data_IF_727418280622
#
_entry.id   IF_727418280622
#
_cell.length_a   1.000
_cell.length_b   1.000
_cell.length_c   1.000
_cell.angle_alpha   90.00
_cell.angle_beta   90.00
_cell.angle_gamma   90.00
#
_symmetry.space_group_name_H-M   'P 1'
#
loop_
_entity.id
_entity.type
_entity.pdbx_description
1 polymer ?
#
# COMPACT_ATOMS: atom_id res chain seq x y z
N UNK A 1 -10.03 -6.12 34.64
CA UNK A 1 -9.69 -7.26 33.61
C UNK A 1 -8.49 -6.39 32.44
N UNK A 2 -8.15 -7.11 32.49
CA UNK A 2 -6.74 -6.97 31.48
C UNK A 2 -7.38 -7.52 30.21
N UNK A 3 -7.96 -7.01 29.14
CA UNK A 3 -8.52 -7.21 27.75
C UNK A 3 -7.08 -7.39 27.06
N UNK A 4 -6.59 -8.50 26.51
CA UNK A 4 -5.74 -9.49 25.82
C UNK A 4 -5.98 -8.27 24.38
N UNK A 5 -4.75 -7.38 24.34
CA UNK A 5 -4.75 -6.74 23.11
C UNK A 5 -4.62 -7.35 21.57
N UNK A 6 -5.60 -7.02 20.73
CA UNK A 6 -6.09 -7.21 19.51
C UNK A 6 -4.90 -7.61 19.01
N UNK A 7 -4.59 -9.25 18.07
CA UNK A 7 -3.42 -9.41 17.50
C UNK A 7 -3.30 -9.04 16.39
N UNK A 8 -2.52 -8.23 16.65
CA UNK A 8 -1.93 -6.85 15.30
C UNK A 8 -1.76 -8.26 14.38
N UNK A 9 -1.19 -7.57 13.36
CA UNK A 9 -0.37 -8.78 11.92
C UNK A 9 1.06 -8.28 12.00
N UNK A 10 1.75 -9.39 11.87
CA UNK A 10 3.41 -9.71 11.94
C UNK A 10 3.91 -9.63 11.06
N UNK A 11 5.06 -8.45 10.58
CA UNK A 11 6.22 -8.64 9.78
C UNK A 11 6.53 -10.42 9.52
N UNK A 12 6.57 -11.31 8.96
CA UNK A 12 7.40 -12.03 9.25
C UNK A 12 8.58 -12.71 7.76
N UNK A 13 9.94 -12.63 7.71
CA UNK A 13 10.72 -12.83 6.84
C UNK A 13 10.99 -14.33 6.40
N UNK A 14 10.50 -15.49 7.28
CA UNK A 14 10.74 -16.48 7.15
C UNK A 14 10.47 -17.21 6.29
N UNK A 15 9.53 -16.79 4.89
CA UNK A 15 8.79 -16.92 3.79
C UNK A 15 9.49 -16.63 2.33
N UNK A 16 11.01 -16.24 2.67
CA UNK A 16 11.32 -15.17 1.32
C UNK A 16 12.82 -15.94 1.62
N UNK A 17 13.48 -16.35 0.20
CA UNK A 17 14.63 -16.91 0.03
C UNK A 17 15.63 -16.53 -1.08
N UNK A 18 16.65 -15.84 -0.80
CA UNK A 18 17.77 -15.03 -1.82
C UNK A 18 19.00 -16.18 -1.99
N UNK A 19 18.79 -16.42 -2.83
CA UNK A 19 20.25 -17.71 -3.59
C UNK A 19 20.80 -16.75 -4.28
N UNK A 20 22.08 -16.43 -3.65
CA UNK A 20 23.19 -15.60 -3.92
C UNK A 20 25.06 -16.01 -3.53
N UNK A 21 25.21 -15.93 -4.94
CA UNK A 21 26.77 -16.36 -4.64
C UNK A 21 27.60 -15.50 -3.49
N UNK A 22 28.39 -15.56 -2.72
CA UNK A 22 28.56 -14.59 -1.47
C UNK A 22 29.71 -13.53 -2.34
N UNK A 23 30.05 -12.97 -3.64
CA UNK A 23 30.19 -12.46 -4.26
C UNK A 23 29.06 -10.80 -4.41
N UNK A 24 27.82 -11.37 -4.06
CA UNK A 24 26.40 -10.30 -4.57
C UNK A 24 26.19 -10.51 -3.03
N UNK A 25 26.91 -10.42 -1.70
CA UNK A 25 25.95 -10.69 -0.50
C UNK A 25 26.43 -9.43 0.08
N UNK A 26 27.77 -8.78 -1.06
CA UNK A 26 28.06 -7.39 -0.07
C UNK A 26 27.68 -6.07 -0.79
N UNK A 27 26.32 -6.74 -1.85
CA UNK A 27 25.56 -5.85 -2.87
C UNK A 27 24.25 -5.43 -1.44
N UNK A 28 23.52 -4.09 -2.15
CA UNK A 28 22.64 -3.11 -1.50
C UNK A 28 21.54 -3.85 -1.45
N UNK A 29 21.54 -4.85 -2.44
CA UNK A 29 20.09 -6.02 -2.51
C UNK A 29 20.21 -6.99 -1.14
N UNK A 30 21.55 -7.57 -1.51
CA UNK A 30 21.36 -8.57 -0.35
C UNK A 30 21.31 -8.20 0.97
N UNK A 31 21.91 -7.25 1.74
CA UNK A 31 22.09 -6.46 3.09
C UNK A 31 20.27 -6.25 3.33
N UNK A 32 19.76 -5.57 2.21
CA UNK A 32 18.19 -5.15 2.25
C UNK A 32 17.46 -6.25 2.41
N UNK A 33 17.48 -7.07 2.28
CA UNK A 33 17.03 -8.50 1.56
C UNK A 33 15.25 -9.01 2.43
N UNK A 34 14.20 -8.83 2.34
CA UNK A 34 13.79 -9.12 2.92
C UNK A 34 13.14 -10.84 3.12
N UNK A 35 14.13 -11.59 4.37
CA UNK A 35 14.42 -13.19 4.09
C UNK A 35 15.35 -13.26 4.47
N UNK A 36 15.56 -14.73 4.21
CA UNK A 36 17.19 -15.38 4.59
C UNK A 36 18.01 -15.77 3.21
N UNK A 37 19.33 -14.89 3.29
CA UNK A 37 20.39 -15.13 2.31
C UNK A 37 21.14 -16.36 2.21
N UNK A 38 21.28 -17.31 1.05
CA UNK A 38 21.93 -18.45 1.44
C UNK A 38 22.79 -18.59 -0.33
N UNK A 39 24.25 -19.33 -0.01
CA UNK A 39 24.84 -19.52 -1.53
C UNK A 39 24.37 -20.82 -2.35
N UNK A 40 24.43 -20.94 -3.36
CA UNK A 40 24.04 -21.57 -4.48
C UNK A 40 24.49 -23.59 -3.77
N UNK A 41 25.88 -22.86 -2.72
CA UNK A 41 26.25 -24.66 -2.40
C UNK A 41 25.62 -24.79 -0.64
N UNK A 42 24.89 -23.94 -0.43
CA UNK A 42 23.86 -24.11 0.91
C UNK A 42 22.71 -24.92 0.17
N UNK A 43 22.02 -24.22 -0.92
CA UNK A 43 20.90 -24.93 -1.88
C UNK A 43 20.53 -26.55 -2.32
N UNK A 44 21.92 -26.45 -2.37
CA UNK A 44 22.47 -28.10 -2.93
C UNK A 44 22.64 -28.90 -2.20
N UNK A 45 23.17 -28.56 -0.61
CA UNK A 45 23.31 -28.83 0.63
C UNK A 45 22.08 -29.82 1.52
N UNK A 46 20.26 -28.87 0.89
CA UNK A 46 19.51 -29.25 1.02
C UNK A 46 19.29 -27.94 2.55
N UNK A 47 19.97 -27.15 2.66
CA UNK A 47 19.71 -26.27 4.14
C UNK A 47 19.74 -24.83 3.18
N UNK A 48 18.48 -24.38 4.06
CA UNK A 48 17.51 -24.30 4.66
C UNK A 48 16.29 -25.37 4.02
N UNK A 49 15.28 -25.35 4.45
CA UNK A 49 14.07 -26.08 4.04
C UNK A 49 12.98 -25.23 3.24
N UNK A 50 12.90 -25.78 1.93
CA UNK A 50 11.86 -24.96 1.22
C UNK A 50 11.20 -24.78 0.97
N UNK A 51 10.00 -25.71 1.70
CA UNK A 51 8.66 -25.77 1.69
C UNK A 51 8.06 -24.68 1.86
N UNK A 52 6.76 -24.11 0.71
CA UNK A 52 5.96 -23.13 0.73
C UNK A 52 7.15 -22.09 0.61
N UNK A 53 8.45 -22.11 1.02
CA UNK A 53 8.88 -20.57 0.61
C UNK A 53 8.81 -19.91 -0.82
N UNK A 54 9.07 -18.86 -1.08
CA UNK A 54 9.52 -18.03 -2.48
C UNK A 54 10.58 -17.73 -2.24
N UNK A 55 11.40 -18.55 -3.38
CA UNK A 55 13.16 -18.62 -3.66
C UNK A 55 13.42 -17.50 -5.08
N UNK A 56 14.51 -16.53 -4.41
CA UNK A 56 14.84 -15.44 -5.39
C UNK A 56 16.22 -15.93 -5.72
N UNK A 57 16.47 -16.26 -7.35
CA UNK A 57 17.61 -17.01 -7.97
C UNK A 57 18.63 -15.73 -8.56
N UNK A 58 19.64 -15.51 -7.66
CA UNK A 58 20.84 -14.85 -8.74
C UNK A 58 22.24 -15.45 -8.99
N UNK A 59 22.88 -14.67 -9.39
CA UNK A 59 24.06 -15.51 -10.13
C UNK A 59 23.80 -16.25 -11.52
N UNK A 60 24.81 -17.29 -11.16
CA UNK A 60 24.77 -18.50 -12.20
C UNK A 60 23.82 -19.57 -11.95
N UNK A 61 23.15 -19.59 -13.00
CA UNK A 61 21.79 -20.40 -12.12
C UNK A 61 21.88 -21.81 -12.94
N UNK A 62 22.71 -22.01 -14.22
CA UNK A 62 22.77 -23.51 -14.62
C UNK A 62 23.17 -24.67 -14.15
N UNK A 63 23.69 -24.33 -12.43
CA UNK A 63 23.97 -25.42 -11.91
C UNK A 63 22.94 -25.75 -10.78
N UNK A 64 21.91 -25.42 -10.95
CA UNK A 64 20.89 -25.32 -10.20
C UNK A 64 19.67 -26.40 -10.62
N UNK A 65 18.83 -26.87 -10.09
CA UNK A 65 18.04 -28.57 -10.33
C UNK A 65 17.05 -27.94 -10.18
N UNK A 66 15.98 -28.61 -10.62
CA UNK A 66 14.51 -28.18 -10.79
C UNK A 66 13.93 -29.28 -9.20
N UNK A 67 15.09 -30.39 -8.82
CA UNK A 67 15.21 -31.17 -8.23
C UNK A 67 15.30 -30.17 -6.25
N UNK A 68 15.75 -29.50 -6.15
CA UNK A 68 16.11 -28.76 -5.11
C UNK A 68 15.17 -27.38 -4.92
N UNK A 69 14.33 -27.25 -5.94
CA UNK A 69 13.90 -26.49 -5.86
C UNK A 69 11.90 -26.57 -5.95
N UNK A 70 11.61 -28.05 -6.10
CA UNK A 70 10.44 -28.48 -5.87
C UNK A 70 9.72 -28.18 -4.76
N UNK A 71 10.13 -28.34 -3.61
CA UNK A 71 9.41 -27.57 -2.51
C UNK A 71 9.30 -26.55 -2.31
N UNK A 72 9.30 -25.89 -3.07
CA UNK A 72 9.50 -24.12 -3.07
C UNK A 72 7.75 -23.60 -3.78
N UNK A 73 7.40 -22.89 -3.23
CA UNK A 73 6.09 -22.43 -3.18
C UNK A 73 6.20 -21.38 -4.68
N UNK A 74 7.14 -20.93 -4.99
CA UNK A 74 7.48 -19.98 -6.18
C UNK A 74 9.03 -20.13 -6.54
N UNK A 75 9.17 -19.49 -7.55
CA UNK A 75 10.97 -19.41 -7.60
C UNK A 75 10.63 -18.26 -9.06
N UNK A 76 11.73 -17.39 -8.63
CA UNK A 76 12.13 -16.34 -9.44
C UNK A 76 13.33 -16.29 -9.41
N UNK A 77 13.40 -15.66 -10.42
CA UNK A 77 15.38 -15.65 -11.48
C UNK A 77 14.84 -14.18 -11.63
N UNK A 78 15.90 -13.39 -11.17
CA UNK A 78 16.44 -12.01 -10.90
C UNK A 78 16.93 -11.75 -12.09
N UNK A 79 16.53 -11.31 -13.44
CA UNK A 79 17.05 -10.68 -14.65
C UNK A 79 18.28 -10.32 -14.91
N UNK A 80 18.18 -8.98 -13.67
CA UNK A 80 19.63 -7.99 -13.67
C UNK A 80 20.95 -8.97 -12.66
N UNK A 81 20.53 -10.03 -12.00
CA UNK A 81 21.78 -10.19 -11.05
C UNK A 81 22.08 -11.99 -11.50
N UNK A 82 21.35 -12.53 -12.65
CA UNK A 82 21.33 -13.73 -12.57
C UNK A 82 21.87 -14.22 -14.43
N UNK A 83 22.85 -14.83 -15.00
CA UNK A 83 22.47 -15.61 -16.25
C UNK A 83 22.98 -17.28 -16.09
N UNK A 84 23.03 -17.63 -17.31
CA UNK A 84 22.82 -19.41 -17.29
C UNK A 84 21.06 -19.73 -17.13
N UNK A 85 20.27 -19.01 -16.95
CA UNK A 85 19.25 -19.04 -17.51
C UNK A 85 18.40 -19.66 -18.90
N UNK A 86 17.41 -20.64 -18.70
CA UNK A 86 16.96 -20.91 -19.99
C UNK A 86 15.95 -20.05 -19.98
N UNK A 87 15.88 -18.69 -21.16
CA UNK A 87 14.76 -18.50 -21.76
C UNK A 87 13.71 -18.97 -22.26
N UNK A 88 12.39 -19.51 -21.98
CA UNK A 88 11.26 -20.12 -23.15
C UNK A 88 10.17 -20.50 -22.31
N UNK A 89 9.13 -21.13 -23.22
CA UNK A 89 7.42 -21.28 -22.68
C UNK A 89 7.60 -21.92 -21.56
N UNK A 90 8.58 -23.28 -21.85
CA UNK A 90 8.70 -24.50 -20.66
C UNK A 90 9.82 -24.36 -19.87
N UNK A 91 10.11 -23.26 -19.34
CA UNK A 91 11.25 -22.78 -18.19
C UNK A 91 10.62 -22.61 -17.09
N UNK A 92 11.10 -24.00 -16.29
CA UNK A 92 10.50 -23.70 -14.53
C UNK A 92 10.73 -22.64 -13.85
N UNK A 93 11.18 -21.57 -14.11
CA UNK A 93 10.94 -20.54 -13.01
C UNK A 93 10.93 -19.21 -13.94
N UNK A 94 10.05 -18.22 -12.87
CA UNK A 94 9.08 -16.93 -13.67
C UNK A 94 10.60 -15.98 -13.45
N UNK A 95 11.02 -15.27 -14.31
CA UNK A 95 12.37 -14.54 -14.78
C UNK A 95 11.14 -12.91 -14.17
N UNK A 96 12.12 -12.33 -13.47
CA UNK A 96 11.61 -11.24 -12.69
C UNK A 96 12.43 -10.26 -12.92
N UNK A 97 12.50 -8.81 -12.53
CA UNK A 97 13.24 -7.59 -12.77
C UNK A 97 13.13 -7.52 -11.43
N UNK A 98 14.86 -6.89 -10.90
CA UNK A 98 15.13 -7.03 -9.91
C UNK A 98 14.38 -5.82 -8.69
N UNK A 99 13.27 -5.30 -8.97
CA UNK A 99 12.10 -4.76 -8.77
C UNK A 99 10.92 -5.50 -7.62
N UNK A 100 11.42 -6.42 -8.20
CA UNK A 100 10.56 -7.51 -7.54
C UNK A 100 10.83 -7.87 -6.22
N UNK A 101 12.26 -8.25 -5.87
CA UNK A 101 12.96 -8.24 -4.74
C UNK A 101 12.76 -7.73 -3.78
N UNK A 102 11.72 -8.47 -2.18
CA UNK A 102 11.17 -7.33 -1.49
C UNK A 102 11.97 -6.90 -0.43
N UNK A 103 12.47 -5.46 -0.09
CA UNK A 103 13.36 -5.05 0.59
C UNK A 103 12.56 -4.43 2.07
N UNK A 104 13.36 -4.85 3.51
CA UNK A 104 13.36 -4.95 4.72
C UNK A 104 13.43 -2.97 4.63
N UNK A 105 11.73 -2.34 5.08
CA UNK A 105 12.40 -0.89 5.69
C UNK A 105 11.82 -1.17 6.78
N UNK A 106 13.35 -0.89 8.03
CA UNK A 106 13.50 -0.39 9.28
C UNK A 106 13.11 -1.55 10.32
N UNK A 107 12.08 -2.57 9.77
CA UNK A 107 11.41 -3.75 10.48
C UNK A 107 9.81 -3.07 10.88
N UNK A 108 9.72 -2.17 9.98
CA UNK A 108 8.24 -1.82 9.78
C UNK A 108 7.20 -1.88 8.88
N UNK A 109 7.72 -2.52 7.54
CA UNK A 109 7.36 -2.19 6.44
C UNK A 109 7.84 -3.61 5.17
N UNK A 110 7.58 -3.40 4.00
CA UNK A 110 8.25 -4.01 2.99
C UNK A 110 7.94 -3.49 2.09
N UNK A 111 9.15 -3.24 0.79
CA UNK A 111 9.23 -2.09 -0.28
C UNK A 111 9.68 -3.25 -1.44
N UNK A 112 9.17 -2.70 -2.41
CA UNK A 112 9.24 -3.28 -3.60
C UNK A 112 9.33 -2.02 -4.43
N UNK A 113 10.36 -1.66 -4.71
CA UNK A 113 10.56 -0.94 -5.74
C UNK A 113 10.17 -0.65 -7.25
N UNK A 114 9.85 -1.52 -7.88
CA UNK A 114 9.14 -2.20 -9.30
C UNK A 114 8.21 -3.68 -8.82
N UNK A 115 6.83 -3.47 -8.37
CA UNK A 115 5.90 -4.91 -8.47
C UNK A 115 5.31 -4.75 -9.59
N UNK A 116 4.40 -3.43 -10.06
CA UNK A 116 4.11 -3.51 -11.05
C UNK A 116 5.22 -3.35 -12.60
N UNK A 117 4.61 -3.96 -13.24
CA UNK A 117 4.87 -3.81 -14.63
C UNK A 117 4.75 -1.92 -15.06
N UNK A 118 5.93 -1.45 -16.01
CA UNK A 118 5.66 -0.22 -16.36
C UNK A 118 4.68 -0.15 -17.11
N UNK A 119 4.29 -1.34 -18.51
CA UNK A 119 4.02 -1.16 -19.86
C UNK A 119 3.09 -1.69 -19.82
N UNK A 120 2.18 -1.78 -18.37
CA UNK A 120 1.25 -2.11 -17.79
C UNK A 120 -0.11 -1.57 -17.61
N UNK A 121 0.93 -0.20 -17.85
CA UNK A 121 -0.36 0.92 -18.08
C UNK A 121 -1.48 1.19 -16.80
N UNK A 122 -1.47 0.90 -15.58
CA UNK A 122 -2.67 0.87 -14.59
C UNK A 122 -2.78 2.33 -13.92
N UNK A 123 -2.16 3.52 -14.64
CA UNK A 123 -2.46 4.34 -14.46
C UNK A 123 -3.43 5.16 -15.71
N UNK A 124 -3.37 4.32 -17.01
CA UNK A 124 -4.25 4.66 -17.65
C UNK A 124 -5.93 4.11 -18.11
N UNK A 125 -5.83 3.01 -17.21
CA UNK A 125 -6.34 1.69 -17.45
C UNK A 125 -7.58 2.28 -16.19
N UNK A 126 -7.23 2.77 -14.87
CA UNK A 126 -7.94 2.90 -13.77
C UNK A 126 -8.83 4.03 -14.19
N UNK A 127 -8.00 5.07 -14.51
CA UNK A 127 -8.28 6.11 -15.12
C UNK A 127 -9.65 6.11 -16.03
N UNK A 128 -9.59 5.30 -16.90
CA UNK A 128 -10.55 4.95 -18.39
C UNK A 128 -11.76 3.78 -17.68
N UNK A 129 -11.75 3.15 -16.66
CA UNK A 129 -11.98 2.32 -15.74
C UNK A 129 -13.16 2.95 -14.55
N UNK A 130 -12.84 3.89 -14.16
CA UNK A 130 -13.59 4.68 -13.01
C UNK A 130 -13.48 6.28 -13.35
N UNK A 131 -14.81 7.00 -12.64
CA UNK A 131 -14.80 8.40 -12.58
C UNK A 131 -13.98 8.93 -11.11
N UNK A 132 -13.02 9.61 -11.59
CA UNK A 132 -12.56 9.77 -10.63
C UNK A 132 -13.24 11.42 -9.44
N UNK A 133 -13.49 11.54 -8.47
CA UNK A 133 -14.17 12.26 -7.95
C UNK A 133 -13.56 13.39 -7.28
N UNK A 134 -14.09 14.78 -7.43
CA UNK A 134 -13.28 16.12 -6.56
C UNK A 134 -13.88 15.57 -5.02
N UNK A 135 -12.73 16.15 -4.35
CA UNK A 135 -12.31 16.10 -2.77
C UNK A 135 -12.59 16.98 -1.93
N UNK A 136 -12.69 17.38 -0.71
CA UNK A 136 -13.07 18.46 0.26
C UNK A 136 -12.08 18.33 0.84
N UNK A 137 -10.99 18.70 1.20
CA UNK A 137 -10.42 19.06 3.24
C UNK A 137 -11.02 19.07 3.79
N UNK A 138 -11.69 17.80 4.57
CA UNK A 138 -12.35 18.82 6.18
C UNK A 138 -13.39 19.73 5.79
N UNK A 139 -13.88 20.34 6.68
CA UNK A 139 -14.82 21.25 6.53
C UNK A 139 -14.64 22.78 5.24
N UNK A 140 -13.41 23.06 5.20
CA UNK A 140 -12.69 24.43 4.55
C UNK A 140 -13.48 24.66 2.44
N UNK A 141 -13.98 25.53 3.15
CA UNK A 141 -14.53 26.06 1.10
C UNK A 141 -13.05 26.17 0.52
N UNK A 142 -13.53 24.87 -0.15
CA UNK A 142 -12.38 24.36 -1.34
C UNK A 142 -12.06 23.02 -1.49
N UNK A 143 -11.88 22.97 -3.40
CA UNK A 143 -11.55 21.72 -3.55
C UNK A 143 -10.52 21.32 -3.75
N UNK A 144 -9.55 20.42 -3.10
CA UNK A 144 -8.32 19.39 -3.27
C UNK A 144 -7.53 19.61 -4.21
N UNK A 145 -6.12 20.08 -3.81
CA UNK A 145 -5.26 19.21 -5.74
C UNK A 145 -5.54 18.19 -5.93
N UNK A 146 -6.37 17.25 -5.52
CA UNK A 146 -6.53 16.08 -5.50
C UNK A 146 -7.80 15.53 -6.17
N UNK A 147 -8.23 14.65 -6.95
CA UNK A 147 -9.13 13.87 -6.88
C UNK A 147 -9.06 12.76 -7.06
N UNK A 148 -10.37 11.67 -6.13
CA UNK A 148 -10.38 9.93 -6.23
C UNK A 148 -11.33 9.60 -6.12
N UNK A 149 -11.37 8.62 -5.45
CA UNK A 149 -12.63 7.51 -5.69
C UNK A 149 -12.22 6.33 -4.35
N UNK A 150 -13.16 6.41 -3.48
CA UNK A 150 -12.80 4.55 -3.09
C UNK A 150 -13.73 3.57 -3.75
N UNK A 151 -13.20 2.51 -4.11
CA UNK A 151 -13.30 1.24 -4.71
C UNK A 151 -13.41 0.01 -3.40
N UNK A 152 -14.13 -1.07 -3.32
CA UNK A 152 -14.10 -2.45 -3.09
C UNK A 152 -15.01 -3.20 -4.01
N UNK A 153 -15.42 -4.66 -3.66
CA UNK A 153 -16.11 -5.49 -4.49
C UNK A 153 -17.65 -5.14 -3.83
N UNK A 154 -18.21 -4.88 -4.73
CA UNK A 154 -19.52 -4.97 -4.86
C UNK A 154 -20.61 -6.28 -5.10
N UNK A 155 -21.45 -6.91 -4.09
CA UNK A 155 -21.85 -7.81 -4.96
C UNK A 155 -23.76 -7.58 -4.41
N UNK A 156 -24.30 -8.16 -6.02
CA UNK A 156 -25.46 -8.00 -5.84
C UNK A 156 -26.58 -9.48 -5.11
N UNK A 157 -27.37 -8.96 -4.29
CA UNK A 157 -28.92 -9.77 -4.46
C UNK A 157 -30.20 -9.35 -3.92
N UNK A 158 -30.62 -9.27 -5.35
CA UNK A 158 -31.89 -9.17 -5.39
C UNK A 158 -31.92 -7.49 -6.02
N UNK A 159 -32.32 -6.68 -4.98
CA UNK A 159 -32.29 -4.85 -4.86
C UNK A 159 -31.38 -4.74 -3.80
N UNK A 160 -30.23 -5.48 -3.04
CA UNK A 160 -29.96 -4.90 -2.04
C UNK A 160 -28.25 -5.33 -2.94
N UNK A 161 -27.36 -4.14 -2.73
CA UNK A 161 -25.93 -3.90 -3.08
C UNK A 161 -25.22 -4.31 -1.64
N UNK A 162 -24.17 -5.06 -1.65
CA UNK A 162 -23.51 -5.92 -0.75
C UNK A 162 -21.67 -5.09 -0.55
N UNK A 163 -21.48 -4.43 0.37
CA UNK A 163 -20.09 -3.73 -0.09
C UNK A 163 -19.56 -3.50 1.37
N UNK A 164 -18.30 -3.12 1.40
CA UNK A 164 -17.47 -2.58 2.50
C UNK A 164 -17.18 -1.14 2.27
N UNK A 165 -17.31 -0.79 3.91
CA UNK A 165 -16.97 0.77 4.17
C UNK A 165 -15.78 1.03 4.72
N UNK A 166 -14.79 1.85 4.29
CA UNK A 166 -13.68 2.73 5.01
C UNK A 166 -13.98 3.77 5.59
N UNK A 167 -14.80 4.46 6.17
CA UNK A 167 -15.21 5.62 7.01
C UNK A 167 -13.86 6.52 7.37
N UNK A 168 -13.27 6.78 6.65
CA UNK A 168 -12.23 7.80 7.02
C UNK A 168 -12.46 9.81 7.17
N UNK A 169 -11.08 10.16 7.14
CA UNK A 169 -11.43 11.71 7.02
C UNK A 169 -11.61 12.46 5.60
N UNK A 170 -11.72 11.34 4.46
CA UNK A 170 -11.67 11.79 3.47
C UNK A 170 -13.13 12.20 2.58
N UNK A 171 -13.35 13.26 1.94
CA UNK A 171 -14.84 13.43 1.82
C UNK A 171 -15.23 13.50 0.24
N UNK A 172 -15.79 12.77 -0.39
CA UNK A 172 -16.02 12.41 -1.83
C UNK A 172 -17.48 12.77 -2.38
N UNK A 173 -17.53 13.51 -3.48
CA UNK A 173 -18.56 14.03 -4.02
C UNK A 173 -19.31 12.63 -4.79
N UNK A 174 -19.06 11.59 -4.60
CA UNK A 174 -19.95 10.32 -5.28
C UNK A 174 -19.76 9.17 -4.57
N UNK A 175 -20.69 8.11 -5.07
CA UNK A 175 -20.43 7.00 -4.16
C UNK A 175 -19.14 6.47 -4.69
N UNK A 176 -19.19 4.75 -3.82
CA UNK A 176 -18.22 4.12 -3.82
C UNK A 176 -18.23 3.34 -5.00
N UNK A 177 -17.78 2.85 -5.69
CA UNK A 177 -17.36 2.02 -6.70
C UNK A 177 -17.37 0.44 -6.76
N UNK A 178 -17.67 -0.36 -7.56
CA UNK A 178 -17.16 -1.43 -7.52
C UNK A 178 -15.71 -1.72 -7.87
N UNK A 179 -15.20 -3.05 -7.72
CA UNK A 179 -14.02 -3.34 -8.75
C UNK A 179 -13.89 -3.49 -9.91
N UNK A 180 -12.95 -3.34 -11.19
CA UNK A 180 -12.88 -3.29 -12.04
C UNK A 180 -12.47 -4.31 -12.56
N UNK A 181 -11.74 -4.70 -13.28
CA UNK A 181 -10.67 -6.11 -14.28
C UNK A 181 -9.22 -5.07 -13.37
N UNK A 182 -9.08 -4.12 -13.27
CA UNK A 182 -7.56 -3.68 -13.14
C UNK A 182 -7.25 -3.88 -11.39
N UNK A 183 -8.40 -3.23 -10.84
CA UNK A 183 -8.34 -3.39 -9.76
C UNK A 183 -8.41 -4.25 -9.03
N UNK A 184 -9.15 -5.82 -9.37
CA UNK A 184 -9.45 -7.30 -9.06
C UNK A 184 -7.65 -7.38 -9.54
N UNK A 185 -6.95 -7.30 -10.66
CA UNK A 185 -5.87 -8.18 -10.89
C UNK A 185 -4.44 -7.78 -9.35
N UNK A 186 -4.60 -6.37 -9.24
CA UNK A 186 -3.55 -4.97 -8.43
C UNK A 186 -4.14 -5.99 -6.56
N UNK A 187 -5.27 -5.82 -6.52
CA UNK A 187 -5.76 -6.44 -5.07
C UNK A 187 -5.48 -8.09 -5.16
N UNK A 188 -5.83 -8.96 -5.69
CA UNK A 188 -5.02 -10.05 -6.34
C UNK A 188 -4.05 -10.54 -5.64
N UNK A 189 -3.00 -9.72 -6.81
CA UNK A 189 -1.58 -9.67 -6.41
C UNK A 189 -0.83 -9.16 -5.31
N UNK A 190 -1.80 -8.36 -4.72
CA UNK A 190 -1.09 -7.74 -3.83
C UNK A 190 -1.49 -8.58 -2.31
N UNK A 191 -2.94 -9.32 -2.36
CA UNK A 191 -3.13 -10.29 -1.44
C UNK A 191 -2.25 -11.45 -1.22
N UNK A 192 -1.94 -12.15 -2.53
CA UNK A 192 -0.45 -13.06 -2.69
C UNK A 192 0.40 -12.36 -2.08
N UNK A 193 0.55 -11.37 -2.24
CA UNK A 193 1.95 -10.81 -1.98
C UNK A 193 2.27 -10.58 -0.11
N UNK A 194 1.21 -10.11 0.63
CA UNK A 194 0.98 -9.85 1.65
C UNK A 194 0.91 -11.43 2.75
N UNK A 195 0.55 -12.09 1.95
CA UNK A 195 0.66 -13.61 2.22
C UNK A 195 1.76 -14.18 2.74
N UNK A 196 2.52 -13.78 1.93
CA UNK A 196 4.40 -14.07 1.70
C UNK A 196 5.20 -12.94 2.99
N UNK A 197 4.67 -11.77 3.71
CA UNK A 197 5.15 -10.94 4.00
C UNK A 197 4.39 -11.11 5.61
N UNK A 198 3.49 -11.08 5.66
CA UNK A 198 2.85 -11.21 6.80
C UNK A 198 2.03 -12.59 7.23
N UNK A 199 2.27 -12.97 9.27
CA UNK A 199 1.09 -13.56 9.33
C UNK A 199 -0.16 -12.99 9.92
N UNK A 200 -1.09 -14.01 9.95
CA UNK A 200 -2.59 -13.71 10.44
C UNK A 200 -3.24 -12.09 10.18
N UNK A 201 -2.74 -11.84 8.62
CA UNK A 201 -3.33 -10.60 8.57
C UNK A 201 -4.89 -11.06 7.82
N UNK A 202 -5.45 -9.97 7.67
CA UNK A 202 -6.80 -9.20 6.99
C UNK A 202 -6.42 -9.65 5.48
N UNK A 203 -7.26 -9.59 4.92
CA UNK A 203 -7.45 -9.38 3.22
C UNK A 203 -7.77 -7.95 3.08
N UNK A 204 -6.89 -7.60 1.92
CA UNK A 204 -6.89 -6.31 1.30
C UNK A 204 -8.29 -6.12 0.49
N UNK A 205 -9.04 -5.22 0.92
CA UNK A 205 -10.26 -5.14 -0.38
C UNK A 205 -11.29 -3.84 0.02
N UNK A 206 -10.48 -2.71 0.23
CA UNK A 206 -10.66 -2.02 -0.13
C UNK A 206 -10.07 -0.85 -0.35
N UNK A 207 -10.32 0.28 -1.42
CA UNK A 207 -9.11 1.07 -2.00
C UNK A 207 -9.33 2.51 -2.06
N UNK A 208 -8.51 2.97 -1.68
CA UNK A 208 -8.40 4.80 -2.22
C UNK A 208 -7.40 4.87 -3.03
N UNK A 209 -7.53 5.08 -4.43
CA UNK A 209 -7.39 5.65 -5.55
C UNK A 209 -7.55 7.24 -5.84
N UNK A 210 -5.84 7.80 -5.61
CA UNK A 210 -6.19 9.71 -5.99
C UNK A 210 -5.25 10.19 -6.71
N UNK A 211 -5.68 10.58 -7.76
CA UNK A 211 -4.43 11.63 -8.21
C UNK A 211 -4.28 12.85 -8.10
N UNK A 212 -3.36 13.02 -8.22
CA UNK A 212 -1.95 13.73 -7.76
C UNK A 212 -2.04 15.37 -8.85
N UNK A 213 -2.82 16.16 -8.99
CA UNK A 213 -2.51 17.15 -9.54
C UNK A 213 -1.81 18.40 -9.22
N UNK A 214 -0.15 18.87 -10.17
CA UNK A 214 0.35 19.95 -10.20
C UNK A 214 -0.31 21.13 -10.53
N UNK A 215 -0.32 22.37 -9.79
CA UNK A 215 -1.20 23.65 -10.70
C UNK A 215 0.79 24.14 -11.16
N UNK A 216 0.44 24.69 -11.91
CA UNK A 216 1.46 25.50 -12.83
C UNK A 216 1.59 26.90 -12.01
N UNK A 217 2.71 27.53 -11.85
CA UNK A 217 2.46 29.44 -12.02
C UNK A 217 1.89 30.06 -12.77
N UNK A 218 1.10 30.73 -12.66
CA UNK A 218 0.72 31.86 -13.23
C UNK A 218 1.54 33.55 -13.00
N UNK A 219 0.65 34.36 -13.99
CA UNK A 219 1.19 36.09 -13.10
C UNK A 219 0.28 36.03 -12.59
N UNK A 220 0.76 36.47 -11.44
CA UNK A 220 0.71 36.97 -9.80
C UNK A 220 0.10 35.30 -8.97
N UNK A 221 0.46 34.20 -9.38
CA UNK A 221 0.08 33.09 -8.94
C UNK A 221 1.38 32.16 -8.51
N UNK A 222 1.63 31.83 -7.27
CA UNK A 222 3.11 30.52 -7.28
C UNK A 222 2.28 29.61 -7.30
N UNK A 223 3.21 28.42 -8.55
CA UNK A 223 2.88 26.63 -8.33
C UNK A 223 2.83 26.57 -6.76
N UNK A 224 1.66 25.33 -7.12
CA UNK A 224 1.29 24.06 -6.50
C UNK A 224 1.74 22.89 -6.97
N UNK A 225 1.96 22.48 -5.23
CA UNK A 225 2.15 20.79 -6.15
C UNK A 225 1.44 20.25 -4.35
N UNK A 226 0.68 18.99 -4.96
CA UNK A 226 -0.23 18.03 -4.25
C UNK A 226 0.35 17.35 -3.17
N UNK A 227 0.30 17.45 -1.95
CA UNK A 227 0.74 16.87 -1.21
C UNK A 227 -0.48 16.50 0.00
N UNK A 228 0.03 15.61 0.68
CA UNK A 228 -0.53 15.31 1.70
C UNK A 228 -0.18 15.81 3.61
N UNK A 229 -0.30 16.01 4.16
CA UNK A 229 0.42 16.68 5.62
C UNK A 229 0.48 15.24 6.52
N UNK A 230 1.44 15.78 7.20
CA UNK A 230 1.69 14.45 8.63
C UNK A 230 0.28 13.99 8.96
N UNK A 231 -0.53 12.67 8.73
CA UNK A 231 -1.45 11.92 9.58
C UNK A 231 -1.03 10.19 9.29
N UNK A 232 -1.76 9.75 10.39
CA UNK A 232 -1.82 8.35 10.44
C UNK A 232 -3.43 8.32 9.80
N UNK A 233 -3.29 6.72 8.97
CA UNK A 233 -4.84 6.68 8.24
C UNK A 233 -5.31 6.36 9.12
N UNK A 234 -6.83 6.09 9.48
CA UNK A 234 -7.89 6.12 10.29
C UNK A 234 -8.20 4.73 10.03
N UNK A 235 -8.23 3.96 11.31
CA UNK A 235 -8.50 2.74 12.17
C UNK A 235 -9.48 2.31 11.76
N UNK A 236 -10.80 2.88 12.09
CA UNK A 236 -11.94 3.01 12.47
C UNK A 236 -12.43 1.42 12.28
N UNK A 237 -12.60 1.40 11.00
CA UNK A 237 -13.08 0.35 10.37
C UNK A 237 -12.10 -0.94 9.82
N UNK A 238 -11.37 -0.83 10.28
CA UNK A 238 -9.56 -1.54 9.71
C UNK A 238 -9.69 -2.67 10.84
N UNK A 239 -9.79 -4.19 10.10
CA UNK A 239 -9.56 -4.98 11.36
C UNK A 239 -8.10 -4.89 12.34
N UNK A 240 -7.91 -5.34 13.40
CA UNK A 240 -6.72 -4.93 14.13
C UNK A 240 -5.18 -5.79 13.57
N UNK A 241 -5.55 -6.93 12.79
CA UNK A 241 -4.46 -7.71 11.92
C UNK A 241 -4.48 -7.31 10.54
N UNK A 242 -5.17 -5.61 10.07
CA UNK A 242 -5.11 -5.28 8.69
C UNK A 242 -3.46 -5.02 8.31
N UNK A 243 -3.62 -4.50 7.28
CA UNK A 243 -2.43 -4.54 6.65
C UNK A 243 -2.76 -3.39 5.57
N UNK A 244 -2.01 -2.77 5.01
CA UNK A 244 -2.27 -1.63 3.93
C UNK A 244 -1.11 -1.83 3.27
N UNK A 245 -1.38 -1.43 1.40
CA UNK A 245 -0.32 -1.39 0.41
C UNK A 245 -0.44 -0.07 -0.16
N UNK A 246 0.97 0.54 -0.09
CA UNK A 246 0.78 1.66 -0.94
C UNK A 246 1.47 1.70 -2.23
N UNK A 247 1.00 1.95 -3.48
CA UNK A 247 1.27 0.86 -4.52
C UNK A 247 0.95 3.09 -5.44
N UNK A 248 1.90 2.86 -6.01
CA UNK A 248 1.80 4.03 -7.01
C UNK A 248 2.53 3.86 -8.64
N UNK A 249 1.62 4.70 -9.57
CA UNK A 249 1.32 4.71 -10.81
C UNK A 249 1.93 6.59 -11.05
N UNK A 250 2.62 6.57 -12.49
CA UNK A 250 2.63 7.88 -12.98
C UNK A 250 2.01 7.72 -14.38
N UNK A 251 1.61 9.17 -14.46
CA UNK A 251 1.83 9.38 -15.95
C UNK A 251 2.55 10.76 -16.36
N UNK A 252 3.06 11.04 -17.53
CA UNK A 252 4.47 11.72 -17.94
C UNK A 252 5.39 11.48 -17.50
N UNK A 253 6.29 10.37 -17.47
CA UNK A 253 7.48 9.95 -17.19
C UNK A 253 8.72 9.99 -17.50
N UNK A 254 8.20 10.35 -19.27
CA UNK A 254 9.06 10.67 -20.24
C UNK A 254 9.86 12.09 -20.04
N UNK A 255 9.61 13.21 -19.16
CA UNK A 255 10.17 14.04 -18.82
C UNK A 255 11.21 14.36 -18.12
N UNK A 256 11.52 13.00 -17.25
CA UNK A 256 12.31 12.34 -16.58
C UNK A 256 13.64 11.12 -16.91
N UNK A 257 14.90 11.36 -16.48
CA UNK A 257 15.64 10.57 -17.23
C UNK A 257 15.85 9.89 -16.00
N UNK A 258 16.38 8.76 -16.17
CA UNK A 258 17.17 7.87 -15.07
C UNK A 258 18.30 8.24 -14.08
N UNK A 259 18.33 8.44 -12.92
CA UNK A 259 19.50 8.99 -12.06
C UNK A 259 20.73 7.35 -12.05
N UNK A 260 21.80 8.25 -11.93
CA UNK A 260 22.79 7.35 -12.08
C UNK A 260 22.89 6.60 -10.26
N UNK A 261 22.69 7.28 -9.23
CA UNK A 261 22.70 6.68 -8.07
C UNK A 261 21.60 5.80 -7.57
N UNK A 262 20.54 5.64 -8.58
CA UNK A 262 18.87 5.08 -8.12
C UNK A 262 17.91 4.46 -9.35
N UNK A 263 19.03 3.26 -10.21
CA UNK A 263 18.64 3.29 -11.58
C UNK A 263 16.60 2.86 -11.60
N UNK A 264 15.73 2.79 -10.50
CA UNK A 264 14.46 3.18 -10.21
C UNK A 264 14.09 4.37 -10.28
N UNK A 265 15.26 5.09 -9.60
CA UNK A 265 14.71 6.72 -9.72
C UNK A 265 14.66 7.63 -10.96
N UNK A 266 14.22 8.37 -11.45
CA UNK A 266 13.83 9.54 -12.39
C UNK A 266 13.90 10.61 -11.93
N UNK A 267 14.52 11.67 -12.95
CA UNK A 267 14.63 13.16 -12.45
C UNK A 267 15.20 13.97 -13.45
N UNK A 268 15.59 15.42 -12.94
CA UNK A 268 16.42 16.34 -14.05
C UNK A 268 17.37 16.66 -13.22
N UNK A 269 18.78 16.74 -13.95
CA UNK A 269 20.06 17.49 -13.54
C UNK A 269 20.52 16.76 -12.33
N UNK A 270 19.50 15.45 -11.89
CA UNK A 270 20.43 14.74 -10.30
C UNK A 270 19.69 15.11 -9.25
N UNK A 271 18.18 15.67 -9.87
CA UNK A 271 17.50 15.57 -8.70
C UNK A 271 15.71 14.92 -8.68
N UNK A 272 15.52 14.24 -8.37
CA UNK A 272 14.78 13.22 -8.17
C UNK A 272 13.08 14.45 -8.62
N UNK A 273 12.50 13.70 -9.76
CA UNK A 273 11.30 13.86 -10.11
C UNK A 273 10.07 13.28 -9.29
N UNK A 274 10.48 12.37 -8.45
CA UNK A 274 9.73 11.24 -7.87
C UNK A 274 8.72 12.09 -6.61
N UNK A 275 7.76 11.27 -6.37
CA UNK A 275 7.15 12.08 -4.86
C UNK A 275 7.76 10.99 -3.82
N UNK A 276 7.94 11.43 -2.34
CA UNK A 276 8.45 11.05 -1.11
C UNK A 276 7.19 10.33 -0.07
N UNK A 277 7.16 8.92 0.54
CA UNK A 277 6.72 9.10 1.26
C UNK A 277 7.43 9.10 2.61
N UNK A 278 7.01 10.11 3.02
CA UNK A 278 7.95 10.03 4.87
C UNK A 278 7.24 9.93 5.91
N UNK A 279 8.13 9.57 6.65
CA UNK A 279 7.62 8.95 8.32
C UNK A 279 8.01 9.72 9.44
N UNK A 280 7.49 9.82 9.92
CA UNK A 280 8.14 10.16 11.43
C UNK A 280 7.25 9.45 13.01
N UNK A 281 7.61 9.21 13.35
CA UNK A 281 7.60 7.99 14.94
C UNK A 281 7.17 8.96 15.63
N UNK A 282 5.68 8.98 16.56
CA UNK A 282 5.14 9.73 17.10
C UNK A 282 5.61 9.19 18.74
N UNK A 283 4.96 10.55 19.77
CA UNK A 283 5.60 10.16 21.04
C UNK A 283 5.34 8.94 21.49
N UNK A 284 6.13 8.20 22.14
CA UNK A 284 5.79 6.66 22.59
C UNK A 284 4.99 7.31 23.88
N UNK A 285 4.01 6.34 24.03
CA UNK A 285 3.07 6.60 25.78
C UNK A 285 3.85 5.99 26.42
N UNK A 286 4.62 5.31 26.65
CA UNK A 286 5.28 4.90 27.81
C UNK A 286 7.01 3.57 26.99
N UNK A 287 7.61 3.19 28.03
CA UNK A 287 9.17 2.75 27.36
C UNK A 287 9.30 1.30 26.70
N UNK A 288 9.28 1.44 25.15
CA UNK A 288 9.74 0.60 24.56
C UNK A 288 10.49 -0.60 24.90
N UNK A 289 10.71 -1.85 25.25
CA UNK A 289 11.65 -2.81 25.30
C UNK A 289 12.03 -3.11 24.04
N UNK A 290 12.05 -2.47 23.08
CA UNK A 290 12.42 -2.93 21.62
C UNK A 290 13.75 -2.40 21.07
N UNK A 291 13.92 -3.20 19.82
CA UNK A 291 15.18 -2.61 18.83
C UNK A 291 14.86 -0.75 18.75
N UNK A 292 15.64 0.06 18.54
CA UNK A 292 15.62 0.93 18.49
C UNK A 292 14.83 1.69 17.14
N UNK A 293 13.65 2.26 16.71
CA UNK A 293 13.03 2.58 15.34
C UNK A 293 13.35 3.58 15.06
N UNK A 294 13.73 4.44 14.02
CA UNK A 294 14.04 5.44 13.22
C UNK A 294 13.08 6.39 13.81
N UNK A 295 13.56 7.68 13.99
CA UNK A 295 12.92 8.82 14.64
C UNK A 295 12.06 9.12 13.27
N UNK A 296 12.58 8.99 11.82
CA UNK A 296 12.26 9.39 10.83
C UNK A 296 12.97 8.74 9.77
N UNK A 297 12.11 8.40 8.32
CA UNK A 297 12.43 7.54 7.55
C UNK A 297 11.77 8.06 6.55
N UNK A 298 11.92 7.92 4.68
CA UNK A 298 11.22 7.75 3.86
C UNK A 298 11.28 7.24 2.42
N UNK A 299 10.48 6.70 1.96
CA UNK A 299 10.57 6.09 0.90
C UNK A 299 10.18 6.88 -0.74
N UNK A 300 10.97 6.84 -1.69
CA UNK A 300 11.18 7.31 -3.33
C UNK A 300 10.26 6.49 -3.69
N UNK A 301 8.82 6.58 -4.00
CA UNK A 301 7.09 6.20 -4.53
C UNK A 301 8.05 5.92 -6.24
N UNK A 302 8.37 4.82 -6.30
CA UNK A 302 9.02 4.73 -7.60
C UNK A 302 7.63 4.22 -8.74
N UNK A 303 7.67 4.21 -10.15
CA UNK A 303 6.86 4.06 -10.78
C UNK A 303 6.55 2.14 -10.08
N UNK A 304 4.95 1.89 -10.68
CA UNK A 304 4.74 0.79 -10.10
C UNK A 304 5.34 -0.41 -9.02
N UNK A 305 5.96 0.54 -7.99
CA UNK A 305 6.27 0.45 -6.55
C UNK A 305 5.02 -0.03 -5.35
N UNK A 306 5.48 -1.08 -4.41
CA UNK A 306 4.21 -1.26 -3.48
C UNK A 306 5.31 -1.14 -2.32
N UNK A 307 4.79 -0.27 -1.40
CA UNK A 307 4.57 -0.67 0.17
C UNK A 307 3.87 -1.53 0.93
N UNK A 308 4.37 -2.19 1.65
CA UNK A 308 3.67 -3.01 2.45
C UNK A 308 3.75 -2.50 3.92
N UNK A 309 2.68 -2.18 4.84
CA UNK A 309 3.34 -1.79 6.33
C UNK A 309 1.94 -2.39 7.11
N UNK A 310 1.94 -3.01 8.25
CA UNK A 310 0.60 -3.57 9.55
C UNK A 310 0.48 -1.55 9.78
N UNK A 311 -0.47 -2.10 10.83
CA UNK A 311 -1.07 -1.23 11.24
C UNK A 311 -0.97 -0.60 12.36
N UNK A 312 0.09 -1.47 12.94
CA UNK A 312 1.34 -1.22 13.84
C UNK A 312 2.19 -0.15 13.20
N UNK A 313 2.65 -0.06 12.36
CA UNK A 313 3.52 0.62 11.70
C UNK A 313 2.90 1.99 11.68
N UNK A 314 1.24 1.99 11.08
CA UNK A 314 0.56 3.07 11.39
C UNK A 314 0.32 3.88 12.28
N UNK A 315 0.11 3.18 14.01
CA UNK A 315 0.16 3.19 15.27
C UNK A 315 0.98 4.20 15.22
N UNK A 316 2.74 2.82 15.22
CA UNK A 316 3.82 4.40 15.05
C UNK A 316 4.53 5.87 14.61
N UNK A 317 3.77 5.50 13.33
CA UNK A 317 4.29 6.49 12.72
C UNK A 317 2.97 7.23 12.42
N UNK A 318 3.61 8.70 11.99
CA UNK A 318 2.65 9.37 11.12
C UNK A 318 3.20 9.45 9.44
N UNK A 319 2.79 9.56 8.53
CA UNK A 319 3.20 9.56 7.11
C UNK A 319 2.90 10.93 6.60
N UNK A 320 3.58 11.11 5.78
CA UNK A 320 3.44 12.83 4.45
C UNK A 320 3.54 12.28 3.28
N UNK A 321 3.09 12.56 2.40
CA UNK A 321 2.89 12.68 1.10
C UNK A 321 3.65 14.33 0.21
N UNK A 322 5.07 14.08 0.25
CA UNK A 322 6.10 15.03 -0.13
C UNK A 322 6.27 15.17 -1.84
N UNK A 323 5.94 16.32 -2.41
CA UNK A 323 6.20 16.28 -3.62
C UNK A 323 8.37 17.06 -4.04
N UNK A 324 8.45 16.28 -5.27
CA UNK A 324 10.15 17.00 -5.28
C UNK A 324 10.18 18.08 -4.99
N UNK A 325 11.52 18.69 -5.03
CA UNK A 325 11.83 20.05 -5.11
C UNK A 325 12.00 20.20 -6.96
N UNK A 326 11.62 19.59 -7.52
CA UNK A 326 11.74 20.03 -9.39
C UNK A 326 10.33 20.93 -9.69
N UNK A 327 10.27 22.01 -10.75
CA UNK A 327 8.85 22.53 -10.56
C UNK A 327 7.92 21.59 -11.18
N UNK A 328 6.67 22.11 -10.96
CA UNK A 328 5.64 21.91 -11.04
C UNK A 328 5.58 21.38 -12.31
N UNK A 329 5.93 22.15 -13.35
CA UNK A 329 5.93 21.81 -15.12
C UNK A 329 6.64 20.73 -15.05
N UNK A 330 7.49 19.88 -14.67
CA UNK A 330 8.21 19.27 -14.59
C UNK A 330 7.99 17.72 -13.67
N UNK A 331 7.06 17.69 -13.51
CA UNK A 331 6.42 16.76 -12.05
C UNK A 331 5.76 15.83 -12.86
N UNK A 332 5.72 14.55 -12.89
CA UNK A 332 4.51 13.36 -13.30
C UNK A 332 3.87 13.91 -12.74
N UNK A 333 2.49 13.44 -13.49
CA UNK A 333 1.33 13.07 -12.21
C UNK A 333 0.68 12.01 -11.77
N UNK A 334 1.12 11.59 -10.52
CA UNK A 334 1.01 10.52 -9.40
C UNK A 334 -0.41 10.50 -9.16
N UNK A 335 -0.98 9.00 -9.49
CA UNK A 335 -1.54 8.25 -9.17
C UNK A 335 -1.31 7.44 -7.35
N UNK A 336 -1.49 7.33 -6.58
CA UNK A 336 -1.57 7.05 -5.92
C UNK A 336 -2.46 6.21 -5.20
N UNK A 337 -2.55 4.65 -5.48
CA UNK A 337 -3.39 3.54 -5.07
C UNK A 337 -3.54 3.09 -3.66
N UNK A 338 -4.40 3.38 -2.72
CA UNK A 338 -3.82 2.72 -1.33
C UNK A 338 -4.75 1.75 -1.14
N UNK A 339 -4.49 0.43 -0.98
CA UNK A 339 -5.13 -1.00 -0.64
C UNK A 339 -5.30 -0.93 0.98
N UNK A 340 -5.90 -0.97 1.40
CA UNK A 340 -6.38 -1.47 2.94
C UNK A 340 -7.54 -2.42 3.30
N UNK A 341 -7.35 -3.36 4.48
CA UNK A 341 -7.99 -3.87 5.11
C UNK A 341 -9.27 -3.19 5.60
N UNK A 342 -10.69 -3.58 5.33
CA UNK A 342 -12.24 -3.08 5.60
C UNK A 342 -13.14 -4.59 6.32
N UNK A 343 -13.33 -4.23 7.68
CA UNK A 343 -13.98 -4.89 8.03
C UNK A 343 -15.15 -4.77 8.36
N UNK A 344 -15.92 -3.38 7.86
CA UNK A 344 -17.20 -2.84 8.04
C UNK A 344 -18.51 -3.07 6.62
N UNK A 345 -18.52 -3.89 7.20
CA UNK A 345 -19.48 -4.64 5.99
C UNK A 345 -20.63 -3.89 6.24
N UNK A 346 -21.34 -3.28 4.83
CA UNK A 346 -22.68 -2.60 4.52
C UNK A 346 -23.32 -3.49 3.13
N UNK A 347 -24.73 -3.06 3.26
CA UNK A 347 -25.72 -2.76 2.29
C UNK A 347 -26.56 -1.40 2.20
N UNK A 348 -26.63 -1.22 1.01
CA UNK A 348 -27.50 -0.62 0.42
C UNK A 348 -28.62 -1.09 -0.09
N UNK A 349 -29.70 -0.88 0.46
CA UNK A 349 -30.97 -0.90 -0.14
C UNK A 349 -32.11 0.05 0.37
N UNK A 350 -33.38 0.07 -0.48
CA UNK A 350 -34.68 0.96 0.13
C UNK A 350 -33.87 2.30 -0.33
N UNK A 351 -33.39 2.89 -1.04
CA UNK A 351 -32.10 4.27 -0.70
C UNK A 351 -31.74 4.78 0.21
N UNK A 352 -31.12 3.61 1.44
CA UNK A 352 -30.70 3.73 2.41
C UNK A 352 -29.31 3.16 2.50
N UNK A 353 -28.29 3.50 3.28
CA UNK A 353 -26.65 2.54 3.66
C UNK A 353 -27.57 1.87 5.01
N UNK A 354 -26.88 0.84 5.45
CA UNK A 354 -26.51 0.22 6.44
C UNK A 354 -25.77 -0.82 6.73
N UNK A 355 -25.19 -0.54 8.16
CA UNK A 355 -24.32 -1.28 8.42
C UNK A 355 -24.41 -2.49 9.10
N UNK A 356 -23.77 -3.83 8.62
CA UNK A 356 -23.85 -4.91 8.72
C UNK A 356 -23.36 -5.26 10.37
N UNK A 357 -24.37 -5.64 11.84
CA UNK A 357 -24.08 -5.73 12.72
C UNK A 357 -24.40 -7.05 13.47
N UNK A 358 -23.99 -7.34 14.36
CA UNK A 358 -24.42 -8.81 14.84
C UNK A 358 -25.92 -8.99 15.27
N UNK A 359 -26.48 -7.77 16.08
CA UNK A 359 -27.67 -7.86 15.94
C UNK A 359 -28.62 -7.41 14.68
N UNK A 360 -28.45 -7.66 13.39
CA UNK A 360 -28.98 -7.39 12.23
C UNK A 360 -28.30 -5.87 12.02
N UNK A 361 -28.85 -5.58 10.53
CA UNK A 361 -28.10 -4.48 9.73
C UNK A 361 -28.74 -2.85 10.73
N UNK A 362 -27.93 -2.27 11.11
CA UNK A 362 -28.21 -0.80 11.38
C UNK A 362 -27.94 0.89 10.37
N UNK A 363 -29.28 1.26 10.62
CA UNK A 363 -29.14 2.32 9.24
C UNK A 363 -28.13 3.47 9.44
N UNK A 364 -27.36 3.58 8.72
CA UNK A 364 -26.34 4.80 8.87
C UNK A 364 -27.49 6.26 8.88
N UNK A 365 -26.93 7.21 9.76
CA UNK A 365 -27.82 8.32 10.03
C UNK A 365 -26.45 9.64 9.66
N UNK A 366 -27.01 10.37 9.02
CA UNK A 366 -26.30 11.86 9.21
C UNK A 366 -25.11 11.83 10.60
N UNK A 367 -24.51 12.52 10.50
CA UNK A 367 -23.92 13.05 11.69
C UNK A 367 -24.36 14.20 12.71
N UNK A 368 -24.17 13.69 13.93
CA UNK A 368 -24.00 14.80 15.05
C UNK A 368 -23.38 15.79 15.47
N UNK A 369 -23.33 16.86 15.88
CA UNK A 369 -22.19 17.86 16.30
C UNK A 369 -21.54 17.41 17.52
N UNK A 370 -22.04 16.87 18.17
CA UNK A 370 -20.93 16.05 19.22
C UNK A 370 -20.59 14.74 18.91
N UNK A 371 -21.14 13.92 18.10
CA UNK A 371 -20.50 12.90 17.42
C UNK A 371 -19.37 12.92 16.62
N UNK A 372 -19.62 14.29 15.49
CA UNK A 372 -18.51 14.95 15.27
C UNK A 372 -17.04 15.37 15.64
N UNK A 373 -17.50 16.04 16.69
CA UNK A 373 -16.33 16.08 17.67
C UNK A 373 -15.60 15.16 18.41
N UNK A 374 -16.22 14.62 18.78
CA UNK A 374 -15.88 12.92 19.68
C UNK A 374 -15.23 12.49 18.30
N UNK A 375 -15.34 12.18 17.36
CA UNK A 375 -14.94 11.83 15.79
C UNK A 375 -13.50 12.50 15.94
N UNK A 376 -13.56 13.65 15.91
CA UNK A 376 -12.58 14.49 15.06
C UNK A 376 -11.21 14.45 17.14
N UNK A 377 -11.76 14.22 17.87
CA UNK A 377 -11.03 14.21 18.72
C UNK A 377 -9.92 12.67 18.94
N UNK A 378 -10.49 11.84 18.33
CA UNK A 378 -10.39 10.26 18.14
C UNK A 378 -8.95 10.49 17.48
N UNK A 379 -9.63 10.68 16.21
CA UNK A 379 -8.48 11.00 15.11
C UNK A 379 -7.40 11.94 15.38
N UNK A 380 -7.32 13.16 16.06
CA UNK A 380 -6.30 13.73 16.75
C UNK A 380 -5.58 12.77 17.36
N UNK A 381 -6.14 12.28 18.61
CA UNK A 381 -5.48 11.79 19.55
C UNK A 381 -4.68 10.23 18.62
N UNK A 382 -4.93 9.52 17.63
CA UNK A 382 -4.25 8.30 16.52
C UNK A 382 -3.56 9.12 15.95
N UNK A 383 -2.94 10.28 15.69
CA UNK A 383 -2.64 11.01 15.05
C UNK A 383 -0.90 11.65 16.11
N UNK A 384 -1.79 11.76 17.22
CA UNK A 384 -0.02 11.84 18.13
C UNK A 384 0.30 10.79 18.96
N UNK A 385 -0.53 9.92 19.10
CA UNK A 385 0.27 8.90 20.52
C UNK A 385 0.22 7.57 19.45
N UNK A 386 0.88 7.05 20.35
CA UNK A 386 1.19 5.26 19.77
C UNK A 386 0.16 4.52 20.35
N UNK A 387 -0.89 4.72 21.54
CA UNK A 387 -2.17 4.21 21.43
C UNK A 387 -2.69 3.46 20.87
N UNK A 388 -3.47 2.19 21.42
CA UNK A 388 -4.47 1.91 20.51
C UNK A 388 -5.70 2.67 20.28
N UNK A 389 -6.40 3.17 19.70
CA UNK A 389 -7.69 4.18 19.41
C UNK A 389 -8.77 2.75 19.24
N UNK A 390 -9.47 2.97 20.32
CA UNK A 390 -10.96 2.57 20.08
C UNK A 390 -12.33 3.47 20.22
N UNK A 391 -12.52 3.20 18.55
CA UNK A 391 -13.81 4.09 17.66
C UNK A 391 -14.99 3.50 18.33
N UNK A 392 -15.15 2.44 19.21
CA UNK A 392 -16.58 1.61 19.43
C UNK A 392 -17.37 1.67 18.50
N UNK A 393 -18.84 1.10 18.82
CA UNK A 393 -19.84 1.04 18.05
C UNK A 393 -20.59 2.02 17.74
N UNK A 394 -20.11 2.77 18.32
CA UNK A 394 -21.28 4.74 18.55
C UNK A 394 -21.31 4.85 17.43
N UNK A 395 -20.35 4.84 16.71
CA UNK A 395 -20.24 5.88 15.41
C UNK A 395 -21.25 4.92 14.32
N UNK A 396 -22.33 5.75 14.12
CA UNK A 396 -23.34 5.17 12.83
C UNK A 396 -23.13 6.06 11.52
N UNK A 397 -22.13 6.99 11.89
CA UNK A 397 -22.27 7.91 10.67
C UNK A 397 -20.94 7.51 9.82
N UNK A 398 -20.83 8.64 8.39
CA UNK A 398 -19.64 8.73 8.12
C UNK A 398 -19.33 10.32 7.90
N UNK A 399 -18.41 10.70 7.72
CA UNK A 399 -17.97 12.06 6.94
C UNK A 399 -17.94 12.06 5.68
N UNK A 400 -18.28 11.20 4.99
CA UNK A 400 -17.97 11.08 2.94
C UNK A 400 -19.30 11.09 3.04
N UNK A 401 -20.07 11.95 2.53
CA UNK A 401 -21.39 11.64 1.76
C UNK A 401 -21.59 10.47 1.26
N UNK A 402 -20.34 10.23 0.14
CA UNK A 402 -20.58 9.14 -0.63
C UNK A 402 -21.47 7.55 -0.10
N UNK A 403 -20.82 7.53 0.84
CA UNK A 403 -21.25 6.41 1.90
C UNK A 403 -22.39 6.07 2.18
N UNK A 404 -23.43 7.01 1.98
CA UNK A 404 -24.95 7.07 2.32
C UNK A 404 -25.30 7.15 0.68
N UNK A 405 -24.73 7.07 -0.84
CA UNK A 405 -25.27 6.48 -1.39
C UNK A 405 -25.13 5.11 -1.37
N UNK A 406 -26.16 4.69 -3.01
CA UNK A 406 -25.52 3.46 -3.41
C UNK A 406 -24.47 3.11 -4.01
N UNK A 407 -23.85 1.80 -4.05
CA UNK A 407 -21.86 1.56 -4.62
C UNK A 407 -22.82 1.45 -6.56
N UNK A 408 -21.78 2.28 -6.89
CA UNK A 408 -21.85 1.77 -8.81
C UNK A 408 -20.96 0.14 -8.69
N UNK A 409 -22.05 -0.44 -8.92
CA UNK A 409 -21.13 -1.70 -9.95
C UNK A 409 -21.27 -1.34 -11.28
#
# INVERSE_FOLDING_TARGET
MHTTEPAEARIEDADNVLVAPSALRDDAVAGEFFGATITPEDLVSGAPDLAGKTVYLCGDTSGISDRHLRAAARVFVVRELSHGHREGVDAPWTPVGLGRVPLRVHGVGVYYRRFFALDADHFGKIRTEHAFQSLTESTKPGTAHRSGIYLTPVTRDGDALHFRLLRCSTNFSGPTEDFRPTDTDIVEALNREAATVFRDQAPLNHVLAQIYHNTLATDGRKQSKARISSHADKTKDMPANGVMAFCTFYDGLDGLEPLAEDAFDRGLKGVSGLTRLHFRLKEPTGGHDGAALPKQFGITLHPGSVFFMPLSTNRLYTHEIRPSALDAESLPTRLGYVVRCSSAEAVHKDGHTFLKKAGGPVRMEPPTEDGMDELRRLYAEENRTSSFIDYGDAFLFSMNTGDYLAPRA
#
